data_IF_969972556403
#
_entry.id   IF_969972556403
#
_cell.length_a   1.000
_cell.length_b   1.000
_cell.length_c   1.000
_cell.angle_alpha   90.00
_cell.angle_beta   90.00
_cell.angle_gamma   90.00
#
_symmetry.space_group_name_H-M   'P 1'
#
loop_
_entity.id
_entity.type
_entity.pdbx_description
1 polymer ?
#
# COMPACT_ATOMS: atom_id res chain seq x y z
N UNK A 1 53.47 -21.79 30.29
CA UNK A 1 52.55 -20.41 29.75
C UNK A 1 52.29 -20.66 28.24
N UNK A 2 50.71 -21.07 27.96
CA UNK A 2 50.31 -20.42 26.70
C UNK A 2 49.25 -19.82 26.86
N UNK A 3 49.33 -18.99 26.17
CA UNK A 3 48.66 -17.79 26.39
C UNK A 3 46.72 -18.33 25.23
N UNK A 4 46.20 -18.62 26.58
CA UNK A 4 44.13 -18.88 25.82
C UNK A 4 44.07 -17.33 25.93
N UNK A 5 44.22 -16.48 24.82
CA UNK A 5 43.74 -15.07 24.88
C UNK A 5 43.30 -15.03 23.82
N UNK A 6 42.59 -15.13 22.96
CA UNK A 6 42.52 -14.84 21.43
C UNK A 6 41.13 -15.05 20.77
N UNK A 7 40.00 -15.55 21.95
CA UNK A 7 38.54 -15.87 21.46
C UNK A 7 37.46 -15.49 21.88
N UNK A 8 37.69 -14.43 22.85
CA UNK A 8 36.17 -13.95 23.04
C UNK A 8 35.86 -12.31 22.76
N UNK A 9 36.37 -11.67 21.87
CA UNK A 9 36.54 -10.44 21.62
C UNK A 9 35.39 -10.23 20.06
N UNK A 10 35.05 -10.83 19.68
CA UNK A 10 34.72 -11.25 18.50
C UNK A 10 32.65 -11.43 18.69
N UNK A 11 32.40 -11.73 19.69
CA UNK A 11 30.97 -12.08 20.11
C UNK A 11 29.86 -10.62 20.34
N UNK A 12 30.28 -9.70 20.60
CA UNK A 12 29.74 -8.51 21.04
C UNK A 12 29.29 -7.48 19.84
N UNK A 13 29.69 -7.73 18.99
CA UNK A 13 29.24 -6.38 18.01
C UNK A 13 27.77 -7.02 17.26
N UNK A 14 26.95 -7.85 17.22
CA UNK A 14 25.99 -8.04 16.38
C UNK A 14 24.42 -8.14 17.13
N UNK A 15 24.56 -7.59 18.08
CA UNK A 15 22.89 -7.39 18.96
C UNK A 15 22.53 -5.36 18.92
N UNK A 16 22.58 -5.18 17.79
CA UNK A 16 22.14 -3.93 17.82
C UNK A 16 21.51 -4.40 15.88
N UNK A 17 21.06 -4.90 15.50
CA UNK A 17 19.84 -5.28 15.04
C UNK A 17 18.57 -4.32 15.42
N UNK A 18 18.63 -3.17 15.66
CA UNK A 18 17.36 -2.46 15.76
C UNK A 18 16.47 -3.08 14.49
N UNK A 19 15.56 -3.71 14.67
CA UNK A 19 14.36 -4.51 14.22
C UNK A 19 14.03 -2.87 13.61
N UNK A 20 14.09 -2.99 12.39
CA UNK A 20 12.91 -2.15 11.13
C UNK A 20 12.09 -2.03 11.77
N UNK A 21 11.12 -1.55 12.44
CA UNK A 21 9.73 -1.24 13.12
C UNK A 21 9.66 -0.38 12.21
N UNK A 22 8.79 -0.55 11.03
CA UNK A 22 7.90 0.06 9.99
C UNK A 22 6.42 1.05 10.76
N UNK A 23 6.88 1.55 12.30
CA UNK A 23 6.00 1.74 13.16
C UNK A 23 5.83 3.79 12.79
N UNK A 24 5.12 3.92 13.02
CA UNK A 24 4.73 5.48 12.93
C UNK A 24 5.16 6.40 11.75
N UNK A 25 4.25 5.95 10.90
CA UNK A 25 3.85 7.05 9.38
C UNK A 25 3.76 7.98 9.81
N UNK A 26 4.71 9.16 9.99
CA UNK A 26 4.37 10.65 10.59
C UNK A 26 3.49 11.15 9.88
N UNK A 27 2.59 11.90 10.67
CA UNK A 27 1.34 12.62 9.91
C UNK A 27 1.89 14.26 8.99
N UNK A 28 3.00 14.01 8.65
CA UNK A 28 3.55 14.57 7.20
C UNK A 28 3.68 13.70 6.02
N UNK A 29 3.02 12.30 6.24
CA UNK A 29 2.97 11.31 4.79
C UNK A 29 1.23 11.20 4.58
N UNK A 30 0.65 12.27 5.02
CA UNK A 30 -0.85 11.83 5.18
C UNK A 30 -1.58 12.86 4.07
N UNK A 31 -1.77 12.73 2.51
CA UNK A 31 -2.58 13.99 1.72
C UNK A 31 -3.63 13.84 1.55
N UNK A 32 -4.49 13.00 2.50
CA UNK A 32 -5.94 13.06 2.31
C UNK A 32 -6.39 11.93 3.58
N UNK A 33 -7.28 12.54 4.29
CA UNK A 33 -8.27 11.52 5.35
C UNK A 33 -9.79 11.53 5.38
N UNK A 34 -10.05 10.11 5.72
CA UNK A 34 -11.01 9.60 6.17
C UNK A 34 -11.68 9.66 4.89
N UNK A 35 -11.07 8.74 4.11
CA UNK A 35 -11.89 8.69 2.87
C UNK A 35 -12.70 6.73 3.35
N UNK A 36 -13.56 6.58 2.20
CA UNK A 36 -14.25 5.31 2.45
C UNK A 36 -14.07 4.78 1.00
N UNK A 37 -14.14 3.63 0.65
CA UNK A 37 -13.73 3.21 -0.62
C UNK A 37 -14.20 1.28 -1.18
N UNK A 38 -14.16 1.16 -1.56
CA UNK A 38 -14.20 -0.50 -2.16
C UNK A 38 -13.48 -0.78 -3.47
N UNK A 39 -12.78 -1.86 -3.33
CA UNK A 39 -12.02 -2.38 -4.08
C UNK A 39 -13.46 -3.17 -5.25
N UNK A 40 -12.90 -2.44 -6.75
CA UNK A 40 -13.66 -3.19 -8.02
C UNK A 40 -13.10 -4.03 -8.73
N UNK A 41 -11.64 -3.61 -8.76
CA UNK A 41 -10.81 -4.45 -9.74
C UNK A 41 -9.53 -4.70 -8.90
N UNK A 42 -8.45 -6.43 -9.18
CA UNK A 42 -7.53 -6.04 -8.97
C UNK A 42 -7.23 -7.62 -9.47
N UNK A 43 -6.00 -7.09 -10.11
CA UNK A 43 -5.24 -7.72 -10.72
C UNK A 43 -3.52 -7.93 -10.23
N UNK A 44 -2.04 -8.79 -11.05
CA UNK A 44 -1.11 -8.61 -10.63
C UNK A 44 -0.72 -7.11 -10.56
N UNK A 45 -1.20 -6.44 -11.63
CA UNK A 45 -0.72 -5.03 -12.34
C UNK A 45 -1.52 -3.90 -11.64
N UNK A 46 -2.21 -3.94 -10.99
CA UNK A 46 -2.80 -2.94 -10.27
C UNK A 46 -4.37 -3.18 -9.68
N UNK A 47 -4.19 -2.43 -8.77
CA UNK A 47 -6.08 -2.19 -7.95
C UNK A 47 -6.57 -1.44 -7.96
N UNK A 48 -7.81 -1.13 -8.36
CA UNK A 48 -8.83 -0.50 -8.55
C UNK A 48 -9.56 -0.17 -7.35
N UNK A 49 -10.24 1.61 -6.75
CA UNK A 49 -10.58 1.33 -5.99
C UNK A 49 -11.48 2.48 -6.17
N UNK A 50 -13.04 2.33 -5.73
CA UNK A 50 -14.23 3.29 -5.32
C UNK A 50 -14.35 4.25 -4.72
N UNK A 51 -13.69 5.27 -5.09
CA UNK A 51 -14.34 6.13 -3.55
C UNK A 51 -15.58 6.32 -3.06
N UNK A 52 -16.15 6.55 -2.03
CA UNK A 52 -17.76 6.17 -2.05
C UNK A 52 -18.73 8.19 -1.46
N UNK A 53 -17.21 8.45 -0.57
CA UNK A 53 -17.70 9.75 -0.03
C UNK A 53 -17.36 11.24 -0.49
N UNK A 54 -16.22 11.20 -1.32
CA UNK A 54 -15.64 12.03 -1.55
C UNK A 54 -15.64 12.08 -3.15
N UNK A 55 -15.66 12.81 -4.21
CA UNK A 55 -15.59 13.35 -5.32
C UNK A 55 -13.95 13.44 -5.70
N UNK A 56 -13.64 12.27 -6.30
CA UNK A 56 -11.92 12.22 -6.08
C UNK A 56 -11.84 11.14 -7.31
N UNK A 57 -10.91 11.23 -8.05
CA UNK A 57 -10.38 10.10 -8.94
C UNK A 57 -10.96 10.88 -10.50
N UNK A 58 -11.53 9.28 -11.21
CA UNK A 58 -12.16 9.66 -12.65
C UNK A 58 -13.14 8.63 -13.05
N UNK A 59 -14.10 8.56 -13.88
CA UNK A 59 -14.40 6.96 -14.55
C UNK A 59 -13.41 6.51 -14.90
N UNK A 60 -14.09 5.35 -15.39
CA UNK A 60 -13.25 4.22 -15.33
C UNK A 60 -14.07 3.10 -15.46
N UNK A 61 -13.90 2.43 -16.55
CA UNK A 61 -14.42 1.24 -17.02
C UNK A 61 -13.62 -0.31 -17.09
N UNK A 62 -13.92 -1.21 -16.32
CA UNK A 62 -13.48 -2.59 -16.56
C UNK A 62 -13.44 -2.73 -17.97
N UNK A 63 -11.93 -3.55 -18.12
CA UNK A 63 -12.46 -3.64 -19.44
C UNK A 63 -12.30 -4.93 -19.78
N UNK A 64 -12.71 -6.09 -18.61
CA UNK A 64 -12.92 -7.22 -18.69
C UNK A 64 -14.82 -7.14 -18.75
N UNK A 65 -15.88 -6.70 -18.05
CA UNK A 65 -17.23 -6.65 -18.08
C UNK A 65 -17.68 -5.52 -19.28
N UNK A 66 -16.91 -4.16 -18.86
CA UNK A 66 -17.54 -3.48 -19.65
C UNK A 66 -18.24 -2.59 -18.55
N UNK A 67 -18.05 -2.23 -17.72
CA UNK A 67 -18.68 -2.45 -16.00
C UNK A 67 -18.07 -0.74 -15.57
N UNK A 68 -18.76 0.60 -15.94
CA UNK A 68 -18.25 2.02 -15.86
C UNK A 68 -18.18 2.13 -14.23
N UNK A 69 -17.42 2.61 -13.26
CA UNK A 69 -17.26 3.02 -12.31
C UNK A 69 -16.76 4.74 -11.93
N UNK A 70 -17.75 5.33 -11.33
CA UNK A 70 -17.17 6.72 -10.98
C UNK A 70 -16.46 6.93 -9.46
N UNK A 71 -15.63 8.05 -9.66
CA UNK A 71 -14.42 7.93 -8.98
C UNK A 71 -13.78 7.05 -8.33
N UNK A 72 -12.62 6.54 -9.39
CA UNK A 72 -12.30 5.03 -9.55
C UNK A 72 -10.77 6.17 -9.34
N UNK A 73 -9.73 5.26 -8.55
CA UNK A 73 -8.48 5.59 -8.52
C UNK A 73 -7.50 3.85 -8.00
N UNK A 74 -6.12 4.52 -9.23
CA UNK A 74 -5.38 3.05 -8.88
C UNK A 74 -4.85 3.45 -8.00
N UNK A 75 -4.43 2.47 -7.40
CA UNK A 75 -3.83 2.22 -5.53
C UNK A 75 -2.97 1.17 -5.74
N UNK A 76 -1.98 1.72 -4.57
CA UNK A 76 -0.77 0.74 -4.11
C UNK A 76 -1.24 0.91 -2.48
N UNK A 77 -1.79 -0.42 -2.04
CA UNK A 77 -2.22 0.06 -0.50
C UNK A 77 -1.01 -0.99 -0.23
N UNK A 78 -0.01 -0.21 0.85
CA UNK A 78 0.40 -0.58 2.09
C UNK A 78 0.42 -1.41 2.82
N UNK A 79 -1.09 -1.98 3.62
CA UNK A 79 -1.43 -2.78 4.63
C UNK A 79 -2.43 -3.46 4.18
N UNK A 80 -2.56 -4.45 3.09
CA UNK A 80 -3.84 -4.78 2.63
C UNK A 80 -4.94 -5.43 3.77
N UNK A 81 -4.05 -6.26 4.58
CA UNK A 81 -4.74 -7.01 5.78
C UNK A 81 -5.99 -7.72 5.49
N UNK A 82 -6.10 -8.73 4.60
CA UNK A 82 -7.52 -9.40 4.92
C UNK A 82 -8.57 -8.88 4.17
N UNK A 83 -9.03 -7.47 3.50
CA UNK A 83 -10.06 -7.00 2.74
C UNK A 83 -10.07 -7.49 1.56
N UNK A 84 -11.32 -8.22 1.83
CA UNK A 84 -12.08 -9.16 0.62
C UNK A 84 -12.72 -7.93 -0.41
N UNK A 85 -12.21 -8.44 -2.00
CA UNK A 85 -13.14 -7.28 -3.08
C UNK A 85 -14.81 -7.39 -3.04
N UNK A 86 -14.95 -6.26 -2.91
CA UNK A 86 -16.27 -5.25 -3.17
C UNK A 86 -16.63 -5.07 -1.44
N UNK A 87 -15.60 -5.43 -0.51
CA UNK A 87 -15.92 -4.92 1.31
C UNK A 87 -15.84 -3.58 0.96
N UNK A 88 -16.61 -2.72 1.44
CA UNK A 88 -16.47 -1.24 2.01
C UNK A 88 -15.61 -1.05 3.36
N UNK A 89 -14.55 -0.30 3.23
CA UNK A 89 -13.10 0.07 3.84
C UNK A 89 -12.58 1.92 4.21
N UNK A 90 -12.31 1.98 4.86
CA UNK A 90 -11.97 3.44 5.27
C UNK A 90 -10.35 3.17 4.91
N UNK A 91 -9.76 4.54 4.06
CA UNK A 91 -8.38 4.69 4.19
C UNK A 91 -7.99 6.01 4.28
N UNK A 92 -6.44 6.15 4.12
CA UNK A 92 -6.22 7.67 3.73
C UNK A 92 -4.95 7.82 2.43
N UNK A 93 -5.59 8.70 2.12
CA UNK A 93 -3.87 8.61 1.22
C UNK A 93 -2.97 9.03 1.24
N UNK A 94 -1.61 8.35 1.15
CA UNK A 94 -0.78 8.79 1.84
C UNK A 94 0.72 9.81 0.95
N UNK A 95 1.68 9.87 1.19
CA UNK A 95 2.49 10.14 0.08
C UNK A 95 3.16 9.24 -0.97
N UNK A 96 3.81 8.90 -1.90
CA UNK A 96 3.49 8.25 -3.12
C UNK A 96 4.80 6.90 -2.53
N UNK A 97 4.85 5.88 -2.05
CA UNK A 97 5.79 5.10 -1.82
C UNK A 97 6.54 4.46 -2.94
N UNK A 98 8.03 3.99 -3.06
CA UNK A 98 8.37 3.55 -4.40
C UNK A 98 7.44 1.85 -4.68
N UNK A 99 7.18 1.82 -5.88
CA UNK A 99 6.53 0.62 -6.28
C UNK A 99 6.84 -0.48 -7.37
N UNK A 100 6.89 -1.76 -6.67
CA UNK A 100 7.01 -2.72 -7.70
C UNK A 100 5.97 -3.50 -8.73
N UNK A 101 5.87 -2.44 -9.89
CA UNK A 101 5.08 -3.16 -10.67
C UNK A 101 5.22 -4.65 -11.62
N UNK A 102 4.29 -5.26 -11.58
CA UNK A 102 4.51 -6.51 -12.77
C UNK A 102 4.45 -5.11 -13.85
N UNK A 103 5.16 -5.70 -14.88
CA UNK A 103 6.00 -5.42 -16.25
C UNK A 103 4.76 -6.17 -17.07
N UNK A 104 3.27 -5.75 -17.00
CA UNK A 104 1.86 -6.08 -17.60
C UNK A 104 1.22 -5.00 -18.26
N UNK A 105 0.34 -4.76 -19.13
CA UNK A 105 -0.50 -3.84 -19.34
C UNK A 105 -1.88 -4.32 -18.86
N UNK A 106 -2.60 -3.68 -18.15
CA UNK A 106 -4.23 -4.17 -17.80
C UNK A 106 -4.96 -3.14 -17.90
N UNK A 107 -6.16 -3.08 -17.36
CA UNK A 107 -7.26 -1.98 -18.03
C UNK A 107 -6.98 -0.51 -17.64
N UNK A 108 -6.42 -0.14 -18.47
CA UNK A 108 -5.85 1.57 -19.04
C UNK A 108 -5.26 2.42 -17.87
N UNK A 109 -4.94 3.44 -18.49
CA UNK A 109 -3.98 4.34 -17.62
C UNK A 109 -5.22 4.94 -16.25
N UNK A 110 -4.88 5.10 -14.82
CA UNK A 110 -5.74 5.08 -14.41
C UNK A 110 -4.57 6.47 -13.39
N UNK A 111 -4.85 7.51 -12.76
CA UNK A 111 -4.15 7.94 -11.45
C UNK A 111 -3.58 7.20 -10.51
N UNK A 112 -2.33 7.22 -9.59
CA UNK A 112 -2.08 6.02 -9.26
C UNK A 112 -1.61 6.66 -7.66
N UNK A 113 -2.31 6.19 -6.62
CA UNK A 113 -2.39 6.77 -5.25
C UNK A 113 -1.31 5.38 -4.53
N UNK A 114 -1.17 6.19 -3.27
CA UNK A 114 -0.86 5.34 -2.21
C UNK A 114 -1.82 5.44 -1.13
N UNK A 115 -2.36 4.26 -0.35
CA UNK A 115 -3.38 4.33 0.12
C UNK A 115 -2.77 3.37 1.47
N UNK A 116 -3.36 3.88 2.65
CA UNK A 116 -3.40 2.70 4.22
C UNK A 116 -4.72 2.85 4.51
N UNK A 117 -4.83 1.76 4.70
CA UNK A 117 -6.52 1.58 4.97
C UNK A 117 -6.34 1.44 6.46
N UNK A 118 -7.53 2.11 6.96
CA UNK A 118 -7.58 2.47 8.54
C UNK A 118 -8.59 1.86 9.45
N UNK A 119 -9.82 1.06 8.89
CA UNK A 119 -10.50 0.50 9.15
C UNK A 119 -11.32 -0.29 8.14
N UNK A 120 -12.55 -0.62 8.87
CA UNK A 120 -13.44 -1.74 8.09
C UNK A 120 -14.94 -0.79 8.44
#
# INVERSE_FOLDING_TARGET
MKPLSAMILLSGLLMVSAGCSKNDTPANNILQTGLRGKIIYSSCATTVVQVLNKDIGTDWTNCHDQQTFEHAIGVNIINRNGIAAEAEFNFNIVQKEPEMKCDMGDCGPINYETIVITGN
#
